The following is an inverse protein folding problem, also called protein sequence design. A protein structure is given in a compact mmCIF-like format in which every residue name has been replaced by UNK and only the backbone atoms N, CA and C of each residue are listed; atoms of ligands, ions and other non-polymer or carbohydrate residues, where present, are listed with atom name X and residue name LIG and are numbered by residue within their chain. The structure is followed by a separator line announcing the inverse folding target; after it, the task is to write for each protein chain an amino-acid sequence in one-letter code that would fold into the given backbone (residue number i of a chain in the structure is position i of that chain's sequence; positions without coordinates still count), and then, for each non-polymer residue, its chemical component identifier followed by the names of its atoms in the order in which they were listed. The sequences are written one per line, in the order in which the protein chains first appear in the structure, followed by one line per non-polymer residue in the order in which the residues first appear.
data_IF_927415726600
#
_entry.id   IF_927415726600
#
_cell.length_a   1.000
_cell.length_b   1.000
_cell.length_c   1.000
_cell.angle_alpha   90.00
_cell.angle_beta   90.00
_cell.angle_gamma   90.00
#
_symmetry.space_group_name_H-M   'P 1'
#
loop_
_entity.id
_entity.type
_entity.pdbx_description
1 polymer ?
#
# COMPACT_ATOMS: atom_id res chain seq x y z
N UNK A 1 -3.26 6.56 12.71
CA UNK A 1 -2.41 5.61 11.69
C UNK A 1 -2.14 5.96 10.43
N UNK A 2 -0.87 6.63 9.89
CA UNK A 2 -1.53 7.30 8.95
C UNK A 2 0.01 6.89 7.76
N UNK A 3 -0.95 6.48 6.61
CA UNK A 3 -0.27 5.53 5.27
C UNK A 3 -0.15 6.29 4.38
N UNK A 4 1.43 5.76 3.98
CA UNK A 4 1.40 6.81 2.72
C UNK A 4 1.71 5.57 1.50
N UNK A 5 1.60 5.98 0.28
CA UNK A 5 1.01 4.34 -0.20
C UNK A 5 1.90 5.47 -1.90
N UNK A 6 2.75 5.32 -2.95
CA UNK A 6 3.41 5.88 -3.32
C UNK A 6 3.21 4.79 -5.22
N UNK A 7 3.37 5.46 -6.31
CA UNK A 7 3.23 4.89 -7.24
C UNK A 7 4.67 5.16 -8.30
N UNK A 8 5.50 4.00 -8.17
CA UNK A 8 7.03 4.60 -9.17
C UNK A 8 6.93 3.81 -10.39
N UNK A 9 7.38 4.75 -11.02
CA UNK A 9 7.34 4.09 -12.38
C UNK A 9 8.98 5.24 -12.85
N UNK A 10 10.03 3.88 -13.56
CA UNK A 10 11.12 4.05 -13.94
C UNK A 10 11.90 4.78 -12.80
N UNK A 11 12.07 4.71 -11.90
CA UNK A 11 12.92 5.20 -10.16
C UNK A 11 12.11 6.76 -10.07
N UNK A 12 10.43 7.18 -11.04
CA UNK A 12 10.18 8.40 -10.78
C UNK A 12 8.65 7.99 -9.84
N UNK A 13 8.32 9.29 -9.06
CA UNK A 13 7.43 9.02 -7.99
C UNK A 13 6.19 9.44 -8.84
N UNK A 14 5.51 8.66 -9.49
CA UNK A 14 4.27 9.34 -10.44
C UNK A 14 2.73 9.29 -9.36
N UNK A 15 2.53 9.03 -8.84
CA UNK A 15 1.32 9.45 -7.72
C UNK A 15 1.65 8.87 -6.68
N UNK A 16 0.79 9.83 -5.24
CA UNK A 16 0.99 9.49 -4.06
C UNK A 16 -0.56 9.92 -3.61
N UNK A 17 -0.57 9.34 -2.37
CA UNK A 17 -1.70 9.46 -1.37
C UNK A 17 -1.37 9.14 -0.09
N UNK A 18 -1.81 9.81 0.85
CA UNK A 18 -1.45 9.94 2.69
C UNK A 18 -3.40 9.46 3.03
N UNK A 19 -3.41 8.18 3.85
CA UNK A 19 -4.60 7.53 3.91
C UNK A 19 -4.13 7.80 5.75
N UNK A 20 -4.93 8.79 6.29
CA UNK A 20 -5.44 8.62 7.73
C UNK A 20 -6.53 8.18 8.46
N UNK A 21 -5.87 7.05 9.40
CA UNK A 21 -7.44 6.19 9.93
C UNK A 21 -7.40 6.32 11.47
N UNK A 22 -8.45 7.43 12.21
CA UNK A 22 -7.97 7.46 13.47
C UNK A 22 -9.15 6.55 14.19
N UNK A 23 -9.89 5.71 13.93
CA UNK A 23 -10.83 4.98 14.76
C UNK A 23 -10.29 3.97 15.76
N UNK A 24 -10.90 3.53 16.75
CA UNK A 24 -10.42 2.29 17.35
C UNK A 24 -10.14 1.12 16.45
N UNK A 25 -10.17 0.67 15.80
CA UNK A 25 -10.21 -0.67 14.60
C UNK A 25 -8.72 -1.55 14.70
N UNK A 26 -9.07 -2.58 14.97
CA UNK A 26 -7.15 -3.12 14.45
C UNK A 26 -6.37 -2.70 13.93
N UNK A 27 -4.88 -3.08 14.11
CA UNK A 27 -3.53 -2.18 13.20
C UNK A 27 -3.89 -3.11 11.80
N UNK A 28 -4.02 -4.19 11.80
CA UNK A 28 -4.54 -5.15 10.63
C UNK A 28 -5.70 -4.38 10.09
N UNK A 29 -6.98 -4.87 10.32
CA UNK A 29 -7.94 -3.93 9.75
C UNK A 29 -7.84 -2.18 8.84
N UNK A 30 -6.53 -1.28 9.96
CA UNK A 30 -6.57 -0.45 9.39
C UNK A 30 -5.95 -0.44 8.57
N UNK A 31 -4.63 -1.13 8.37
CA UNK A 31 -3.76 -1.21 6.84
C UNK A 31 -4.83 -1.86 5.99
N UNK A 32 -5.55 -2.74 5.74
CA UNK A 32 -6.23 -3.13 4.73
C UNK A 32 -7.23 -1.84 4.56
N UNK A 33 -7.91 -1.54 5.22
CA UNK A 33 -8.94 -0.55 5.09
C UNK A 33 -8.50 0.73 4.11
N UNK A 34 -6.93 1.33 4.57
CA UNK A 34 -5.79 2.47 3.88
C UNK A 34 -5.59 1.50 2.57
N UNK A 35 -5.28 0.81 2.37
CA UNK A 35 -4.89 0.14 1.05
C UNK A 35 -6.16 0.36 0.33
N UNK A 36 -7.46 -0.10 0.28
CA UNK A 36 -8.45 -0.38 0.16
C UNK A 36 -8.67 1.30 -0.99
N UNK A 37 -8.80 2.39 0.41
CA UNK A 37 -9.12 3.38 -0.11
C UNK A 37 -7.80 3.60 -0.74
N UNK A 38 -6.73 3.80 -0.92
CA UNK A 38 -5.71 4.19 -1.62
C UNK A 38 -5.57 3.58 -3.08
N UNK A 39 -6.11 1.99 -3.15
CA UNK A 39 -6.48 1.70 -4.43
C UNK A 39 -7.74 2.28 -4.94
N UNK A 40 -8.51 2.50 -4.59
CA UNK A 40 -9.57 3.74 -5.12
C UNK A 40 -9.38 4.89 -5.35
N UNK A 41 -8.28 5.36 -4.77
CA UNK A 41 -7.92 6.99 -5.63
C UNK A 41 -7.21 6.66 -6.80
N UNK A 42 -6.25 5.43 -6.83
CA UNK A 42 -5.58 5.42 -7.99
C UNK A 42 -6.23 4.30 -9.14
N UNK A 43 -7.57 4.54 -8.85
CA UNK A 43 -8.47 3.66 -9.71
C UNK A 43 -7.88 2.13 -9.68
N UNK A 44 -7.13 1.15 -8.94
CA UNK A 44 -6.70 0.05 -8.88
C UNK A 44 -7.80 -1.38 -8.26
N UNK A 45 -7.41 -2.23 -8.40
CA UNK A 45 -7.85 -3.46 -8.13
C UNK A 45 -6.88 -3.78 -6.71
N UNK A 46 -7.56 -4.13 -5.38
CA UNK A 46 -6.42 -4.35 -4.74
C UNK A 46 -5.71 -5.67 -4.44
N UNK A 47 -3.87 -5.00 -4.26
CA UNK A 47 -3.12 -6.15 -4.51
C UNK A 47 -3.23 -7.77 -3.68
N UNK A 48 -3.06 -8.36 -4.02
CA UNK A 48 -2.67 -10.01 -3.25
C UNK A 48 -1.46 -9.81 -2.29
N UNK A 49 -1.80 -9.82 -1.15
CA UNK A 49 -0.67 -9.76 -0.56
C UNK A 49 0.39 -11.77 -0.47
N UNK A 50 1.73 -11.33 -1.04
CA UNK A 50 2.04 -12.48 -0.72
C UNK A 50 3.33 -12.43 0.77
N UNK A 51 3.90 -13.40 1.17
CA UNK A 51 4.35 -14.20 1.88
C UNK A 51 5.43 -13.03 2.05
N UNK A 52 6.59 -12.82 0.86
CA UNK A 52 7.35 -11.74 0.87
C UNK A 52 6.92 -10.01 1.84
N UNK A 53 5.58 -9.96 1.32
CA UNK A 53 5.45 -8.46 1.34
C UNK A 53 4.97 -8.59 2.78
N UNK A 54 4.71 -9.84 3.51
CA UNK A 54 3.75 -9.88 4.97
C UNK A 54 5.45 -9.73 5.73
N UNK A 55 5.94 -10.42 5.46
CA UNK A 55 7.43 -10.84 5.83
C UNK A 55 8.22 -9.02 5.99
N UNK A 56 7.96 -8.75 4.98
CA UNK A 56 8.83 -6.72 4.65
C UNK A 56 7.71 -5.75 5.47
N UNK A 57 6.38 -5.86 5.64
CA UNK A 57 5.87 -5.23 6.45
C UNK A 57 6.29 -5.42 7.99
N UNK A 58 6.35 -6.52 8.24
CA UNK A 58 6.22 -6.87 10.01
C UNK A 58 8.04 -6.60 10.26
N UNK A 59 8.68 -6.17 9.42
CA UNK A 59 9.81 -5.79 9.77
C UNK A 59 10.18 -4.45 9.80
N UNK A 60 9.44 -4.28 8.47
CA UNK A 60 10.23 -2.65 8.26
C UNK A 60 8.65 -1.60 7.76
N UNK A 61 7.72 -2.17 8.62
CA UNK A 61 6.42 -1.08 8.25
C UNK A 61 6.28 -0.65 6.89
N UNK A 62 6.62 -1.58 5.68
CA UNK A 62 6.64 -1.19 4.58
C UNK A 62 6.47 -2.58 3.84
N UNK A 63 6.16 -2.05 2.21
CA UNK A 63 5.71 -2.91 1.33
C UNK A 63 6.12 -2.50 0.34
N UNK A 64 6.11 -3.54 -0.89
CA UNK A 64 6.38 -3.21 -2.57
C UNK A 64 5.19 -4.53 -3.15
N UNK A 65 4.13 -3.82 -3.31
CA UNK A 65 3.31 -4.49 -4.39
C UNK A 65 3.98 -4.06 -5.80
N UNK A 66 4.05 -5.34 -6.93
CA UNK A 66 4.67 -5.43 -8.04
C UNK A 66 3.42 -5.91 -8.96
N UNK A 67 3.57 -6.43 -10.06
CA UNK A 67 2.30 -6.95 -10.99
C UNK A 67 2.76 -7.94 -10.40
N UNK A 68 3.24 -8.55 -10.02
CA UNK A 68 2.99 -10.14 -9.14
C UNK A 68 2.07 -10.02 -8.17
N UNK A 69 1.56 -8.80 -7.49
CA UNK A 69 0.12 -8.68 -6.68
C UNK A 69 -0.97 -8.43 -7.83
N UNK A 70 -0.71 -8.08 -8.55
CA UNK A 70 -2.18 -7.48 -9.08
C UNK A 70 -2.65 -8.34 -10.41
N UNK A 71 -3.71 -8.74 -10.05
CA UNK A 71 -4.31 -9.65 -10.88
C UNK A 71 -4.74 -8.95 -12.34
N UNK A 72 -4.57 -7.38 -12.20
CA UNK A 72 -4.91 -6.83 -13.34
C UNK A 72 -3.87 -6.06 -13.94
N UNK A 73 -3.35 -5.78 -15.09
CA UNK A 73 -2.28 -5.03 -15.48
C UNK A 73 -1.86 -3.66 -15.16
N UNK A 74 -0.87 -3.87 -14.45
CA UNK A 74 -0.44 -2.06 -14.22
C UNK A 74 0.28 -1.84 -15.29
N UNK A 75 0.67 -0.07 -15.24
CA UNK A 75 1.49 0.53 -15.88
C UNK A 75 2.37 1.21 -15.24
N UNK A 76 2.69 1.45 -13.77
CA UNK A 76 3.68 1.65 -12.47
C UNK A 76 4.53 0.33 -12.56
N UNK A 77 6.06 0.69 -12.17
CA UNK A 77 6.78 -0.80 -11.79
C UNK A 77 6.48 -1.33 -10.39
N UNK A 78 6.25 -0.64 -9.44
CA UNK A 78 5.58 -1.07 -8.24
C UNK A 78 4.79 0.37 -7.58
N UNK A 79 3.94 -0.54 -6.54
CA UNK A 79 2.98 0.63 -5.15
C UNK A 79 3.70 0.40 -4.10
N UNK A 80 4.34 1.20 -3.59
CA UNK A 80 4.86 1.54 -1.91
C UNK A 80 4.12 1.13 -1.05
N UNK A 81 3.86 1.16 0.14
CA UNK A 81 3.21 1.35 1.23
C UNK A 81 4.09 1.57 2.12
N UNK A 82 3.88 2.68 3.18
CA UNK A 82 4.61 2.88 4.23
C UNK A 82 4.09 3.37 5.60
N UNK A 83 4.02 2.73 6.94
CA UNK A 83 3.45 3.35 7.53
C UNK A 83 4.54 4.63 8.11
N UNK A 84 3.66 5.82 8.05
CA UNK A 84 4.70 7.34 8.91
C UNK A 84 4.43 7.38 10.09
N UNK A 85 2.45 7.12 10.93
CA UNK A 85 2.54 7.46 11.90
C UNK A 85 1.81 5.72 12.48
N UNK A 86 2.22 5.15 13.36
CA UNK A 86 1.27 4.23 14.25
C UNK A 86 0.39 4.94 15.16
N UNK A 87 -0.89 4.29 15.45
CA UNK A 87 -1.32 4.55 16.39
C UNK A 87 -0.84 5.03 18.23
#
# INVERSE_FOLDING_TARGET
MKIWFKLWTDTRLTASETIEITDDDTRTHKVFRALEEACLAFDLGKPIWLDANVNEFKRRSKARFTKDNFVEEIEFDYMEMQVLEED
#
